data_IF_251532083128
#
_entry.id   IF_251532083128
#
_cell.length_a   1.000
_cell.length_b   1.000
_cell.length_c   1.000
_cell.angle_alpha   90.00
_cell.angle_beta   90.00
_cell.angle_gamma   90.00
#
_symmetry.space_group_name_H-M   'P 1'
#
loop_
_entity.id
_entity.type
_entity.pdbx_description
1 polymer ?
#
# COMPACT_ATOMS: atom_id res chain seq x y z
N UNK A 1 -23.48 11.65 -16.87
CA UNK A 1 -22.73 12.36 -16.59
C UNK A 1 -22.66 13.79 -17.92
N UNK A 2 -22.72 14.99 -17.30
CA UNK A 2 -22.88 15.70 -18.70
C UNK A 2 -21.88 16.35 -19.19
N UNK A 3 -21.56 16.63 -20.36
CA UNK A 3 -20.48 16.79 -21.21
C UNK A 3 -20.01 18.26 -20.67
N UNK A 4 -20.87 19.34 -19.99
CA UNK A 4 -20.19 20.14 -19.21
C UNK A 4 -19.55 19.71 -18.21
N UNK A 5 -19.34 18.97 -17.31
CA UNK A 5 -18.51 18.62 -16.13
C UNK A 5 -17.33 18.63 -16.64
N UNK A 6 -17.11 17.55 -17.88
CA UNK A 6 -15.73 17.40 -18.49
C UNK A 6 -15.01 18.38 -18.65
N UNK A 7 -16.05 19.70 -19.59
CA UNK A 7 -15.14 20.28 -19.99
C UNK A 7 -14.93 21.57 -18.90
N UNK A 8 -15.43 22.25 -17.90
CA UNK A 8 -15.67 22.48 -16.49
C UNK A 8 -14.00 22.33 -15.48
N UNK A 9 -13.73 20.64 -15.90
CA UNK A 9 -12.33 20.08 -15.52
C UNK A 9 -11.14 20.42 -16.24
N UNK A 10 -11.50 20.94 -17.48
CA UNK A 10 -10.35 20.97 -18.47
C UNK A 10 -10.29 22.10 -18.30
N UNK A 11 -10.98 23.54 -18.90
CA UNK A 11 -10.61 24.46 -18.62
C UNK A 11 -9.82 25.34 -17.00
N UNK A 12 -10.38 24.76 -16.07
CA UNK A 12 -9.35 24.60 -14.52
C UNK A 12 -8.33 24.44 -14.86
N UNK A 13 -8.15 22.82 -15.42
CA UNK A 13 -6.63 22.43 -15.52
C UNK A 13 -5.22 23.63 -16.71
N UNK A 14 -5.90 24.21 -17.04
CA UNK A 14 -5.06 25.48 -17.84
C UNK A 14 -4.50 26.38 -17.16
N UNK A 15 -5.20 27.16 -16.36
CA UNK A 15 -4.32 28.28 -15.53
C UNK A 15 -4.04 27.89 -14.08
N UNK A 16 -4.74 26.58 -13.58
CA UNK A 16 -4.21 26.32 -12.26
C UNK A 16 -2.74 25.68 -12.75
N UNK A 17 -2.49 24.70 -13.50
CA UNK A 17 -1.43 24.06 -14.20
C UNK A 17 -0.46 24.96 -14.34
N UNK A 18 -0.45 26.20 -15.04
CA UNK A 18 0.38 27.05 -15.15
C UNK A 18 0.91 27.64 -13.85
N UNK A 19 0.19 28.16 -13.44
CA UNK A 19 0.23 28.70 -11.48
C UNK A 19 1.40 27.63 -10.97
N UNK A 20 0.88 26.32 -10.47
CA UNK A 20 1.78 25.25 -9.74
C UNK A 20 2.94 25.16 -10.75
N UNK A 21 2.92 25.16 -12.32
CA UNK A 21 4.18 24.99 -12.95
C UNK A 21 5.34 26.10 -11.98
N UNK A 22 5.24 27.18 -12.51
CA UNK A 22 6.08 28.51 -12.03
C UNK A 22 6.69 28.55 -10.47
N UNK A 23 5.53 28.05 -9.61
CA UNK A 23 5.55 28.24 -8.23
C UNK A 23 5.84 27.02 -7.18
N UNK A 24 5.01 25.76 -7.61
CA UNK A 24 5.36 24.47 -6.64
C UNK A 24 5.52 23.12 -7.56
N UNK A 25 6.52 22.94 -8.39
CA UNK A 25 6.47 21.86 -9.26
C UNK A 25 5.58 20.80 -8.43
N UNK A 26 6.57 20.34 -7.47
CA UNK A 26 5.89 19.63 -6.71
C UNK A 26 4.44 18.81 -6.41
N UNK A 27 3.57 19.94 -6.28
CA UNK A 27 2.09 20.15 -6.04
C UNK A 27 1.35 20.02 -7.49
N UNK A 28 2.20 20.36 -9.00
CA UNK A 28 1.82 20.29 -9.74
C UNK A 28 2.27 18.71 -10.37
N UNK A 29 3.49 17.99 -9.97
CA UNK A 29 3.15 16.74 -10.17
C UNK A 29 1.95 15.80 -9.30
N UNK A 30 1.37 16.18 -8.45
CA UNK A 30 0.51 15.65 -7.23
C UNK A 30 -0.73 15.73 -8.12
N UNK A 31 -0.85 17.28 -8.26
CA UNK A 31 -2.09 17.70 -9.35
C UNK A 31 -2.29 16.50 -10.35
N UNK A 32 -1.58 16.58 -11.45
CA UNK A 32 -1.46 16.05 -12.71
C UNK A 32 -2.29 14.48 -12.16
N UNK A 33 -1.42 13.74 -11.37
CA UNK A 33 -1.27 12.65 -10.98
C UNK A 33 -2.95 12.38 -10.51
N UNK A 34 -3.32 12.80 -9.56
CA UNK A 34 -4.92 12.96 -9.22
C UNK A 34 -5.76 13.36 -10.27
N UNK A 35 -5.47 14.03 -11.22
CA UNK A 35 -6.27 14.23 -13.04
C UNK A 35 -6.47 13.01 -13.74
N UNK A 36 -5.35 12.47 -13.67
CA UNK A 36 -4.79 11.11 -14.74
C UNK A 36 -5.92 10.09 -13.78
N UNK A 37 -5.87 10.11 -12.81
CA UNK A 37 -6.19 8.93 -11.65
C UNK A 37 -7.61 9.08 -12.28
N UNK A 38 -8.57 10.55 -12.03
CA UNK A 38 -9.98 10.38 -12.21
C UNK A 38 -10.24 10.13 -13.42
N UNK A 39 -9.66 10.67 -14.28
CA UNK A 39 -9.80 10.22 -15.92
C UNK A 39 -9.68 8.67 -16.29
N UNK A 40 -9.02 7.83 -15.71
CA UNK A 40 -8.87 5.94 -15.43
C UNK A 40 -10.09 5.82 -15.01
N UNK A 41 -10.50 6.46 -13.96
CA UNK A 41 -11.85 6.41 -13.49
C UNK A 41 -13.38 6.35 -14.02
N UNK A 42 -13.12 7.75 -15.05
CA UNK A 42 -14.29 7.57 -15.70
C UNK A 42 -14.36 6.87 -17.04
N UNK A 43 -13.09 6.58 -17.02
CA UNK A 43 -13.09 5.68 -18.44
C UNK A 43 -13.51 4.16 -18.07
N UNK A 44 -13.27 3.86 -16.86
CA UNK A 44 -13.34 2.44 -16.69
C UNK A 44 -12.05 1.74 -16.29
N UNK A 45 -10.87 1.94 -16.85
CA UNK A 45 -9.63 1.84 -16.81
C UNK A 45 -9.40 1.38 -15.70
N UNK A 46 -8.70 0.01 -15.42
CA UNK A 46 -8.17 -0.41 -14.33
C UNK A 46 -8.73 -1.42 -13.17
N UNK A 47 -8.38 -1.00 -12.13
CA UNK A 47 -9.31 -2.11 -10.97
C UNK A 47 -10.66 -1.20 -10.71
N UNK A 48 -11.69 -1.81 -10.14
CA UNK A 48 -12.46 -1.17 -9.64
C UNK A 48 -12.45 -0.77 -8.34
N UNK A 49 -13.41 0.46 -8.53
CA UNK A 49 -12.88 1.39 -6.91
C UNK A 49 -14.31 0.94 -6.16
N UNK A 50 -13.33 0.66 -5.10
CA UNK A 50 -14.67 -0.01 -3.81
C UNK A 50 -13.60 0.23 -2.66
N UNK A 51 -14.17 0.92 -1.34
CA UNK A 51 -13.77 0.65 -0.27
C UNK A 51 -13.85 -0.71 1.00
N UNK A 52 -12.78 -0.71 1.44
CA UNK A 52 -12.52 -2.29 1.89
C UNK A 52 -13.32 -2.12 2.49
N UNK A 53 -14.00 -1.06 3.89
CA UNK A 53 -15.22 -1.16 4.86
C UNK A 53 -15.70 -0.44 5.07
N UNK A 54 -16.85 -0.32 5.58
CA UNK A 54 -18.29 0.96 5.62
C UNK A 54 -17.45 1.63 6.70
N UNK A 55 -17.66 2.89 6.51
CA UNK A 55 -17.18 3.77 7.50
C UNK A 55 -18.23 3.61 8.85
N UNK A 56 -17.49 3.87 10.02
CA UNK A 56 -18.38 3.76 11.41
C UNK A 56 -18.64 5.10 11.50
N UNK A 57 -19.76 6.21 11.88
CA UNK A 57 -19.94 6.81 12.18
C UNK A 57 -19.27 7.91 12.84
N UNK A 58 -18.57 7.37 13.98
CA UNK A 58 -17.71 7.84 15.12
C UNK A 58 -16.39 7.16 15.11
N UNK A 59 -15.16 7.00 14.41
CA UNK A 59 -14.12 6.45 14.83
C UNK A 59 -12.75 7.65 15.32
N UNK A 60 -12.11 7.55 16.14
CA UNK A 60 -11.01 7.99 16.38
C UNK A 60 -9.87 7.27 16.32
N UNK A 61 -9.01 7.88 15.25
CA UNK A 61 -8.07 7.23 14.97
C UNK A 61 -6.83 7.98 15.19
N UNK A 62 -5.41 7.63 15.44
CA UNK A 62 -4.28 7.99 15.66
C UNK A 62 -3.15 8.56 14.54
N UNK A 63 -2.90 8.88 13.73
CA UNK A 63 -1.83 9.32 12.63
C UNK A 63 -0.30 10.17 13.24
N UNK A 64 0.72 9.31 13.62
CA UNK A 64 1.71 10.48 14.08
C UNK A 64 1.62 11.60 12.98
N UNK A 65 2.47 12.81 13.59
CA UNK A 65 2.61 13.92 13.11
C UNK A 65 4.55 13.87 12.25
N UNK A 66 4.61 12.73 11.69
CA UNK A 66 5.80 12.83 11.44
C UNK A 66 5.68 12.59 9.62
N UNK A 67 6.51 13.43 9.33
CA UNK A 67 6.90 13.67 7.97
C UNK A 67 8.21 13.19 7.20
N UNK A 68 8.18 12.21 6.35
CA UNK A 68 9.43 12.00 6.23
C UNK A 68 9.02 11.78 4.41
N UNK A 69 9.75 11.90 3.39
CA UNK A 69 9.22 11.93 1.99
C UNK A 69 9.66 10.08 1.63
N UNK A 70 8.84 9.83 0.86
CA UNK A 70 8.79 8.22 0.23
C UNK A 70 8.36 7.51 0.70
N UNK A 71 7.12 7.74 1.85
CA UNK A 71 6.42 7.16 1.85
C UNK A 71 4.68 6.95 1.64
N UNK A 72 3.68 6.75 2.09
CA UNK A 72 2.07 6.67 1.89
C UNK A 72 2.41 8.36 2.09
N UNK A 73 1.88 8.48 1.36
CA UNK A 73 0.66 9.72 1.62
C UNK A 73 -0.32 9.65 2.81
N UNK A 74 -0.47 10.82 3.43
CA UNK A 74 -1.69 11.38 4.26
C UNK A 74 -2.94 10.17 4.70
N UNK A 75 -3.47 10.69 2.99
CA UNK A 75 -4.84 10.06 2.80
C UNK A 75 -4.89 8.70 2.85
N UNK A 76 -4.05 7.80 2.48
CA UNK A 76 -3.56 6.49 2.49
C UNK A 76 -3.57 6.19 4.10
N UNK A 77 -2.50 6.57 4.50
CA UNK A 77 -2.27 6.48 6.06
C UNK A 77 -4.06 6.55 6.86
N UNK A 78 -4.55 7.81 6.97
CA UNK A 78 -6.07 7.45 7.57
C UNK A 78 -6.87 6.48 7.08
N UNK A 79 -6.69 5.79 5.13
CA UNK A 79 -7.38 4.96 5.26
C UNK A 79 -7.33 3.56 6.07
N UNK A 80 -5.66 3.63 6.13
CA UNK A 80 -5.51 2.38 7.02
C UNK A 80 -5.31 2.33 8.42
N UNK A 81 -5.40 3.54 8.80
CA UNK A 81 -6.05 3.56 10.13
C UNK A 81 -7.09 3.41 10.48
N UNK A 82 -8.25 3.55 9.66
CA UNK A 82 -9.91 3.32 9.92
C UNK A 82 -9.92 1.65 9.59
N UNK A 83 -8.98 1.10 8.57
CA UNK A 83 -9.40 -0.40 8.46
C UNK A 83 -8.88 -0.94 9.32
N UNK A 84 -7.55 -0.71 10.31
CA UNK A 84 -7.46 -1.59 11.40
C UNK A 84 -8.15 -1.03 12.72
N UNK A 85 -8.77 0.34 12.76
CA UNK A 85 -10.21 0.52 13.71
C UNK A 85 -10.92 -0.66 13.80
N UNK A 86 -11.55 -0.40 12.33
CA UNK A 86 -12.76 -0.99 12.20
C UNK A 86 -12.67 -2.39 11.80
N UNK A 87 -11.61 -3.22 11.33
CA UNK A 87 -11.03 -5.11 11.30
C UNK A 87 -10.94 -5.23 12.81
N UNK A 88 -10.09 -4.89 13.46
CA UNK A 88 -9.94 -5.06 15.17
C UNK A 88 -8.71 -6.10 14.61
N UNK A 89 -7.84 -6.62 13.75
CA UNK A 89 -6.78 -7.18 13.35
C UNK A 89 -6.21 -8.10 14.15
N UNK A 90 -6.22 -8.97 14.85
CA UNK A 90 -5.32 -9.77 15.95
C UNK A 90 -3.61 -10.12 15.43
N UNK A 91 -3.49 -10.04 14.05
CA UNK A 91 -2.17 -10.19 13.48
C UNK A 91 -2.30 -8.91 12.39
N UNK A 92 -1.18 -7.96 12.10
CA UNK A 92 -0.83 -7.02 11.20
C UNK A 92 -0.02 -7.95 10.91
N UNK A 93 1.36 -7.91 9.19
CA UNK A 93 1.75 -8.14 8.52
C UNK A 93 1.78 -7.17 7.22
N UNK A 94 3.16 -6.61 7.65
CA UNK A 94 3.30 -5.77 6.76
C UNK A 94 5.04 -6.38 5.83
N UNK A 95 4.97 -6.00 4.78
CA UNK A 95 6.21 -6.23 3.78
C UNK A 95 6.71 -4.95 3.48
N UNK A 96 7.80 -4.39 3.53
CA UNK A 96 8.29 -3.31 3.18
C UNK A 96 8.24 -2.20 4.31
N UNK A 97 8.89 -2.10 5.38
CA UNK A 97 8.97 -1.31 6.85
C UNK A 97 9.12 0.41 6.37
N UNK A 98 10.42 0.78 5.36
CA UNK A 98 10.76 1.73 4.99
C UNK A 98 11.44 2.29 6.33
N UNK A 99 10.60 3.52 7.03
CA UNK A 99 11.26 4.17 8.17
C UNK A 99 9.91 3.78 9.04
N UNK A 100 9.37 3.22 8.90
CA UNK A 100 8.59 2.10 9.77
C UNK A 100 6.89 3.36 10.49
N UNK A 101 6.61 4.30 8.86
CA UNK A 101 5.59 5.23 9.58
C UNK A 101 4.14 4.43 9.89
N UNK A 102 4.13 3.65 8.66
CA UNK A 102 2.52 2.89 8.28
C UNK A 102 2.98 2.05 9.65
N UNK A 103 4.19 0.83 9.94
CA UNK A 103 3.93 0.40 10.86
C UNK A 103 3.30 1.21 12.61
N UNK A 104 3.61 2.07 12.47
CA UNK A 104 3.17 3.15 14.01
C UNK A 104 1.68 3.38 13.49
N UNK A 105 1.23 3.81 12.50
CA UNK A 105 0.04 3.79 11.70
C UNK A 105 -1.06 2.38 12.69
N UNK A 106 -0.54 1.26 12.16
CA UNK A 106 -0.71 0.02 12.68
C UNK A 106 -1.06 -0.52 14.25
N UNK A 107 0.09 -0.55 14.63
CA UNK A 107 0.61 0.24 16.35
C UNK A 107 -0.30 1.09 17.24
N UNK A 108 -0.71 2.41 16.70
CA UNK A 108 -1.65 3.08 17.22
C UNK A 108 -3.01 2.70 17.14
N UNK A 109 -3.53 2.27 16.11
CA UNK A 109 -4.85 1.61 15.91
C UNK A 109 -4.90 0.66 16.51
N UNK A 110 -4.32 -0.60 16.22
CA UNK A 110 -4.81 -1.57 17.23
C UNK A 110 -5.23 -1.85 17.98
N UNK A 111 -5.76 -2.95 18.59
CA UNK A 111 -6.27 -3.27 19.96
C UNK A 111 -4.74 -3.53 20.83
N UNK A 112 -4.91 -3.39 22.09
CA UNK A 112 -3.47 -3.89 22.74
C UNK A 112 -2.99 -5.72 22.63
N UNK A 113 -3.49 -6.27 22.42
CA UNK A 113 -2.73 -7.52 22.16
C UNK A 113 -3.28 -7.88 20.78
N UNK A 114 -3.04 -6.61 19.88
CA UNK A 114 -2.66 -7.27 18.59
C UNK A 114 -1.12 -7.18 18.40
N UNK A 115 -0.81 -8.06 17.45
CA UNK A 115 0.30 -8.42 16.82
C UNK A 115 0.96 -8.08 15.74
N UNK A 116 1.37 -6.82 15.42
CA UNK A 116 2.84 -5.90 14.55
C UNK A 116 3.45 -7.01 14.28
N UNK A 117 3.23 -6.92 12.91
CA UNK A 117 5.06 -7.67 12.25
C UNK A 117 4.99 -6.79 10.68
N UNK A 118 6.52 -6.61 11.04
CA UNK A 118 6.88 -5.69 9.56
C UNK A 118 8.11 -6.78 9.41
N UNK A 119 8.47 -6.51 7.86
CA UNK A 119 9.80 -7.74 6.86
C UNK A 119 10.01 -6.29 6.04
N UNK A 120 11.42 -6.01 6.21
CA UNK A 120 12.46 -5.14 5.76
C UNK A 120 13.44 -6.03 5.25
N UNK A 121 14.66 -5.14 4.50
CA UNK A 121 16.02 -6.14 3.91
C UNK A 121 16.40 -5.50 5.48
N UNK A 122 17.86 -6.10 5.57
CA UNK A 122 18.91 -5.54 6.51
C UNK A 122 18.98 -4.78 6.04
N UNK A 123 20.16 -3.39 6.91
CA UNK A 123 20.11 -2.14 6.77
C UNK A 123 21.73 -2.92 6.15
N UNK A 124 22.02 -1.96 4.69
CA UNK A 124 23.06 -2.29 3.66
C UNK A 124 23.30 -3.36 3.08
N UNK A 125 22.11 -3.79 2.61
CA UNK A 125 22.01 -5.33 1.78
C UNK A 125 21.55 -4.87 0.21
N UNK A 126 21.20 -3.69 -0.06
CA UNK A 126 20.48 -3.99 -0.97
C UNK A 126 20.97 -3.41 -2.48
N UNK A 127 22.06 -3.43 -2.21
CA UNK A 127 23.49 -3.02 -3.34
C UNK A 127 23.50 -4.17 -4.50
N UNK A 128 22.97 -5.93 -3.73
CA UNK A 128 23.64 -7.22 -4.62
C UNK A 128 21.81 -7.40 -5.50
N UNK A 129 21.07 -6.85 -5.13
CA UNK A 129 19.63 -7.26 -5.04
C UNK A 129 19.02 -6.62 -6.77
N UNK A 130 18.18 -7.28 -7.00
CA UNK A 130 17.66 -7.07 -8.40
C UNK A 130 16.49 -6.20 -8.43
N UNK A 131 16.64 -4.85 -7.80
CA UNK A 131 15.76 -4.07 -7.27
C UNK A 131 15.68 -2.46 -8.43
N UNK A 132 14.52 -2.15 -8.83
CA UNK A 132 14.42 -1.33 -9.47
C UNK A 132 15.19 0.21 -8.78
N UNK A 133 15.61 1.10 -9.79
CA UNK A 133 16.47 1.92 -9.27
C UNK A 133 15.68 2.91 -8.13
N UNK A 134 14.47 2.94 -8.37
CA UNK A 134 14.15 3.96 -7.22
C UNK A 134 13.94 3.31 -5.88
N UNK A 135 13.87 1.89 -5.98
CA UNK A 135 14.17 1.00 -4.62
C UNK A 135 15.24 1.12 -3.58
N UNK A 136 16.12 1.14 -4.94
CA UNK A 136 17.65 1.20 -4.47
C UNK A 136 18.11 2.29 -3.77
N UNK A 137 17.50 3.98 -4.40
CA UNK A 137 17.86 4.71 -3.25
C UNK A 137 16.92 4.54 -1.98
N UNK A 138 15.74 4.33 -1.94
CA UNK A 138 14.69 4.40 -0.81
C UNK A 138 15.67 3.10 0.49
N UNK A 139 16.12 2.06 -0.27
CA UNK A 139 16.86 1.02 0.57
C UNK A 139 18.47 1.79 1.47
N UNK A 140 19.01 2.75 0.05
CA UNK A 140 20.22 3.26 0.62
C UNK A 140 20.08 4.39 1.72
N UNK A 141 18.59 4.69 1.60
CA UNK A 141 18.60 6.15 2.37
C UNK A 141 17.61 6.13 3.88
N UNK A 142 17.22 5.18 3.99
CA UNK A 142 16.42 4.83 4.77
C UNK A 142 16.95 4.14 6.50
N UNK A 143 16.06 4.53 7.54
CA UNK A 143 15.93 4.25 8.34
C UNK A 143 15.48 3.78 8.96
N UNK A 144 15.61 2.14 9.00
CA UNK A 144 14.79 0.94 9.61
C UNK A 144 14.06 1.40 10.99
N UNK A 145 12.37 1.18 10.72
CA UNK A 145 11.88 1.53 12.21
C UNK A 145 12.18 2.69 13.20
N UNK A 146 13.01 3.57 11.90
CA UNK A 146 13.15 4.87 13.47
C UNK A 146 11.85 5.70 13.31
N UNK A 147 10.73 6.00 13.10
CA UNK A 147 9.20 6.44 13.49
C UNK A 147 9.08 5.72 14.70
N UNK A 148 8.45 4.01 14.37
CA UNK A 148 8.10 3.63 15.62
C UNK A 148 8.99 3.84 17.20
N UNK A 149 10.52 3.42 17.06
CA UNK A 149 11.46 4.54 18.12
C UNK A 149 11.59 5.65 18.91
N UNK A 150 11.25 6.78 17.88
CA UNK A 150 10.94 7.94 18.29
C UNK A 150 10.05 8.06 18.24
N UNK A 151 8.54 7.37 18.50
CA UNK A 151 7.25 7.56 19.68
C UNK A 151 7.26 6.91 20.83
N UNK A 152 8.86 5.54 20.91
CA UNK A 152 8.57 5.22 22.39
C UNK A 152 7.13 3.82 21.83
N UNK A 153 6.81 2.96 20.16
CA UNK A 153 6.50 2.31 20.27
C UNK A 153 7.39 0.95 20.11
N UNK A 154 6.93 -0.11 21.16
CA UNK A 154 7.38 -1.67 21.17
C UNK A 154 6.95 -2.98 21.10
N UNK A 155 5.28 -2.69 20.08
CA UNK A 155 4.63 -3.60 19.92
C UNK A 155 4.81 -4.94 19.20
N UNK A 156 5.39 -3.63 17.36
CA UNK A 156 5.85 -4.26 16.64
C UNK A 156 7.16 -5.35 16.89
N UNK A 157 7.25 -5.88 15.76
CA UNK A 157 7.95 -7.15 15.48
C UNK A 157 8.48 -7.12 14.13
N UNK A 158 9.93 -6.11 14.37
CA UNK A 158 11.00 -6.13 13.01
C UNK A 158 11.57 -7.80 12.67
N UNK A 159 11.46 -8.00 11.24
CA UNK A 159 12.34 -8.98 11.06
C UNK A 159 12.65 -8.44 9.91
N UNK A 160 14.01 -8.46 9.96
CA UNK A 160 15.11 -8.29 8.85
C UNK A 160 15.29 -9.33 8.00
N UNK A 161 15.15 -9.41 6.81
CA UNK A 161 15.14 -10.84 5.68
C UNK A 161 14.77 -9.77 4.25
N UNK A 162 15.59 -10.61 3.31
CA UNK A 162 14.81 -10.59 1.99
C UNK A 162 13.56 -11.50 2.22
N UNK A 163 12.22 -10.68 1.65
CA UNK A 163 11.00 -11.45 1.51
C UNK A 163 11.26 -12.77 0.46
N UNK A 164 12.05 -12.77 -0.50
CA UNK A 164 12.45 -13.76 -1.20
C UNK A 164 12.61 -14.90 -0.86
N UNK A 165 13.65 -14.99 1.05
CA UNK A 165 13.97 -16.07 1.44
C UNK A 165 13.45 -16.03 2.29
N UNK A 166 11.97 -15.17 2.58
CA UNK A 166 11.47 -15.05 3.97
C UNK A 166 10.63 -16.29 3.93
N UNK A 167 10.23 -17.40 5.25
CA UNK A 167 9.81 -18.58 5.44
C UNK A 167 8.38 -17.83 5.77
N UNK A 168 7.18 -17.93 5.82
CA UNK A 168 5.66 -17.28 5.79
C UNK A 168 5.00 -18.66 6.87
N UNK A 169 6.22 -20.28 7.38
CA UNK A 169 5.53 -20.92 8.01
C UNK A 169 4.90 -20.70 9.08
N UNK A 170 5.71 -19.55 10.19
CA UNK A 170 5.14 -19.22 11.57
C UNK A 170 3.80 -18.31 11.38
N UNK A 171 3.72 -18.02 10.23
CA UNK A 171 1.99 -17.00 10.31
C UNK A 171 1.52 -17.36 9.39
N UNK A 172 0.94 -19.12 9.18
CA UNK A 172 -0.25 -19.73 8.40
C UNK A 172 -1.23 -19.53 8.82
N UNK A 173 -2.11 -18.71 7.80
CA UNK A 173 -3.48 -18.49 8.38
C UNK A 173 -3.94 -17.87 9.43
N UNK A 174 -3.07 -16.48 9.84
CA UNK A 174 -2.77 -16.08 10.97
C UNK A 174 -3.01 -14.36 11.21
N UNK A 175 -3.06 -14.07 9.46
CA UNK A 175 -2.69 -12.43 9.51
C UNK A 175 -4.33 -11.94 8.97
N UNK A 176 -4.72 -11.25 9.96
CA UNK A 176 -6.45 -10.65 9.63
C UNK A 176 -5.73 -9.28 8.59
N UNK A 177 -4.90 -8.50 8.81
CA UNK A 177 -4.12 -6.83 7.87
C UNK A 177 -3.35 -7.34 7.25
N UNK A 178 -3.06 -7.64 6.15
CA UNK A 178 -1.98 -7.58 5.06
C UNK A 178 -1.40 -6.32 4.45
N UNK A 179 -0.14 -5.83 4.16
CA UNK A 179 0.10 -4.82 3.43
C UNK A 179 1.12 -5.30 2.31
N UNK A 180 1.54 -5.24 1.23
CA UNK A 180 2.94 -5.22 0.32
C UNK A 180 3.18 -3.99 0.10
N UNK A 181 4.04 -3.45 0.48
CA UNK A 181 4.43 -2.58 0.23
C UNK A 181 6.52 -2.31 0.42
N UNK A 182 6.57 -3.30 -0.31
CA UNK A 182 7.91 -3.55 -0.53
C UNK A 182 8.85 -3.38 -1.53
N UNK A 183 9.54 -4.16 -2.58
CA UNK A 183 9.97 -4.30 -3.44
C UNK A 183 8.96 -4.01 -4.99
N UNK A 184 9.36 -3.36 -5.81
CA UNK A 184 8.24 -2.89 -6.67
C UNK A 184 8.15 -3.93 -8.05
N UNK A 185 9.54 -4.36 -8.47
CA UNK A 185 9.34 -5.41 -9.10
C UNK A 185 8.60 -6.44 -9.35
N UNK A 186 7.90 -7.34 -10.38
CA UNK A 186 6.91 -8.11 -10.70
C UNK A 186 7.39 -9.51 -9.65
N UNK A 187 8.66 -9.89 -9.70
CA UNK A 187 9.34 -11.15 -9.30
C UNK A 187 8.83 -10.79 -7.45
N UNK A 188 9.31 -9.75 -7.05
CA UNK A 188 8.76 -9.81 -5.37
C UNK A 188 7.40 -9.25 -5.37
N UNK A 189 6.90 -8.89 -5.67
CA UNK A 189 5.59 -8.18 -5.91
C UNK A 189 4.65 -9.59 -5.82
N UNK A 190 4.98 -10.33 -6.73
CA UNK A 190 4.46 -12.12 -6.64
C UNK A 190 4.16 -12.53 -6.10
N UNK A 191 5.69 -12.89 -5.12
CA UNK A 191 6.21 -13.43 -4.61
C UNK A 191 5.37 -13.31 -3.18
N UNK A 192 5.48 -12.38 -2.63
CA UNK A 192 5.21 -11.17 -1.61
C UNK A 192 3.47 -11.57 -1.41
N UNK A 193 2.80 -11.30 -2.61
CA UNK A 193 1.55 -11.49 -3.00
C UNK A 193 1.47 -13.00 -2.55
N UNK A 194 2.28 -14.20 -3.19
CA UNK A 194 1.81 -15.61 -2.38
C UNK A 194 2.28 -16.20 -0.83
N UNK A 195 3.14 -15.09 -0.61
CA UNK A 195 3.40 -15.70 0.54
C UNK A 195 1.97 -15.21 1.71
N UNK A 196 1.94 -13.75 1.55
CA UNK A 196 0.92 -13.20 1.85
C UNK A 196 -0.07 -14.01 1.76
N UNK A 197 -0.81 -14.49 0.45
CA UNK A 197 -2.38 -15.42 0.69
C UNK A 197 -2.14 -16.01 1.17
N UNK A 198 -1.06 -17.35 1.62
CA UNK A 198 -0.79 -18.42 2.57
C UNK A 198 -1.15 -18.26 4.08
N UNK A 199 -0.51 -16.93 4.41
CA UNK A 199 -0.57 -15.94 5.84
C UNK A 199 -1.46 -15.95 6.39
N UNK A 200 -2.79 -15.32 5.50
CA UNK A 200 -3.50 -14.49 5.91
C UNK A 200 -4.97 -15.60 6.33
N UNK A 201 -5.45 -15.00 6.77
CA UNK A 201 -6.84 -15.27 7.81
C UNK A 201 -7.98 -15.47 6.43
N UNK A 202 -8.95 -15.99 6.52
CA UNK A 202 -10.07 -15.98 5.56
C UNK A 202 -11.05 -15.12 5.45
N UNK A 203 -10.57 -14.08 6.53
CA UNK A 203 -11.85 -13.18 7.03
C UNK A 203 -10.66 -11.58 7.27
N UNK A 204 -9.69 -11.70 6.42
CA UNK A 204 -8.61 -10.51 6.55
C UNK A 204 -9.18 -10.08 5.38
N UNK A 205 -7.97 -8.55 4.82
CA UNK A 205 -7.74 -8.18 3.71
C UNK A 205 -6.71 -7.51 3.71
N UNK A 206 -6.08 -8.17 2.02
CA UNK A 206 -4.64 -7.62 1.85
C UNK A 206 -4.60 -6.51 1.13
N UNK A 207 -3.60 -5.37 1.15
CA UNK A 207 -3.42 -4.36 0.37
C UNK A 207 -1.93 -4.70 -0.25
N UNK A 208 -2.04 -3.57 -1.28
CA UNK A 208 -0.93 -3.52 -2.02
C UNK A 208 -0.63 -1.74 -2.05
N UNK A 209 0.65 -1.40 -2.26
CA UNK A 209 0.96 0.12 -2.12
C UNK A 209 1.22 0.19 -3.70
N UNK A 210 1.71 1.70 -4.89
CA UNK A 210 2.11 2.23 -5.29
C UNK A 210 1.34 1.34 -6.52
N UNK A 211 0.04 1.01 -6.43
CA UNK A 211 -1.31 0.55 -7.73
C UNK A 211 -1.04 2.10 -8.46
N UNK A 212 -1.41 2.07 -10.12
CA UNK A 212 -1.79 3.43 -10.90
C UNK A 212 -0.10 4.16 -10.85
N UNK A 213 0.73 3.63 -10.38
CA UNK A 213 2.27 4.34 -10.63
C UNK A 213 2.55 4.01 -12.05
N UNK A 214 3.63 5.63 -12.49
CA UNK A 214 3.58 5.71 -13.48
C UNK A 214 5.28 4.78 -13.63
N UNK A 215 6.24 4.80 -14.87
CA UNK A 215 7.46 4.59 -15.46
C UNK A 215 7.61 2.86 -14.94
N UNK A 216 8.66 2.77 -13.89
CA UNK A 216 9.09 1.66 -13.76
C UNK A 216 7.83 0.69 -12.19
N UNK A 217 7.03 1.70 -12.22
CA UNK A 217 5.69 0.76 -11.52
C UNK A 217 4.93 0.15 -12.15
N UNK A 218 4.90 0.68 -13.42
CA UNK A 218 4.02 -0.20 -14.29
C UNK A 218 3.72 -1.79 -14.53
N UNK A 219 4.65 -2.38 -13.97
CA UNK A 219 4.92 -3.95 -14.16
C UNK A 219 3.70 -4.59 -13.08
N UNK A 220 4.00 -3.18 -11.76
CA UNK A 220 3.37 -3.98 -10.28
C UNK A 220 1.67 -3.82 -10.81
N UNK A 221 1.20 -2.72 -11.79
CA UNK A 221 0.02 -2.30 -11.79
C UNK A 221 -0.54 -3.66 -13.00
N UNK A 222 0.33 -3.91 -13.77
CA UNK A 222 0.16 -4.86 -14.84
C UNK A 222 -0.47 -6.08 -14.82
N UNK A 223 0.10 -6.64 -13.22
CA UNK A 223 0.36 -7.78 -12.89
C UNK A 223 -0.99 -8.01 -11.68
N UNK A 224 -1.33 -7.09 -11.06
CA UNK A 224 -2.34 -6.72 -10.18
C UNK A 224 -3.80 -6.96 -11.03
N UNK A 225 -3.77 -6.29 -12.18
CA UNK A 225 -4.91 -5.96 -13.12
C UNK A 225 -5.29 -7.67 -13.67
N UNK A 226 -3.55 -8.07 -14.33
CA UNK A 226 -4.29 -9.48 -14.14
C UNK A 226 -4.53 -10.53 -13.11
N UNK A 227 -4.17 -10.55 -11.60
CA UNK A 227 -4.69 -11.28 -10.93
C UNK A 227 -6.24 -10.58 -10.77
N UNK A 228 -6.58 -9.26 -11.02
CA UNK A 228 -7.99 -9.32 -10.72
C UNK A 228 -8.96 -9.85 -11.94
N UNK A 229 -8.06 -11.07 -12.88
CA UNK A 229 -9.25 -11.54 -13.86
C UNK A 229 -9.32 -12.75 -12.98
N UNK A 230 -8.87 -13.09 -11.59
CA UNK A 230 -9.39 -14.17 -11.27
C UNK A 230 -10.19 -14.23 -9.83
N UNK A 231 -9.42 -12.74 -8.98
CA UNK A 231 -10.19 -13.00 -8.02
C UNK A 231 -10.66 -10.99 -8.02
N UNK A 232 -11.27 -10.90 -7.04
CA UNK A 232 -12.29 -9.57 -6.54
C UNK A 232 -10.60 -8.53 -5.88
N UNK A 233 -10.30 -7.94 -7.24
CA UNK A 233 -9.33 -6.92 -6.56
C UNK A 233 -9.80 -4.92 -6.74
N UNK A 234 -9.86 -4.33 -5.69
CA UNK A 234 -10.15 -3.20 -6.33
C UNK A 234 -9.28 -2.26 -5.94
N UNK A 235 -9.17 -1.29 -6.58
CA UNK A 235 -8.42 0.40 -5.97
C UNK A 235 -9.50 1.30 -5.02
N UNK A 236 -9.00 1.79 -4.33
CA UNK A 236 -9.42 2.61 -3.25
C UNK A 236 -9.04 4.29 -4.10
N UNK A 237 -9.92 5.23 -4.17
CA UNK A 237 -10.25 6.20 -5.10
C UNK A 237 -8.85 7.60 -4.47
N UNK A 238 -8.41 8.12 -4.93
CA UNK A 238 -7.43 9.30 -4.61
C UNK A 238 -6.34 8.67 -4.33
N UNK A 239 -6.10 7.60 -4.48
CA UNK A 239 -4.80 6.68 -3.63
C UNK A 239 -4.12 6.17 -4.74
N UNK A 240 -2.89 5.35 -4.18
CA UNK A 240 -2.09 4.33 -4.73
C UNK A 240 -2.35 3.19 -4.23
N UNK A 241 -3.30 2.96 -3.48
CA UNK A 241 -3.95 1.55 -2.67
C UNK A 241 -4.36 1.04 -3.54
N UNK A 242 -4.18 -0.80 -3.78
CA UNK A 242 -5.34 -1.63 -4.18
C UNK A 242 -5.54 -2.86 -2.55
N UNK A 243 -6.31 -3.44 -2.81
CA UNK A 243 -7.03 -3.96 -2.08
C UNK A 243 -7.69 -5.74 -2.74
N UNK A 244 -7.70 -6.62 -1.85
CA UNK A 244 -8.65 -7.92 -2.13
C UNK A 244 -9.17 -8.59 -0.61
N UNK A 245 -10.22 -9.28 -0.61
CA UNK A 245 -10.05 -9.97 0.83
C UNK A 245 -9.60 -11.33 0.21
N UNK A 246 -9.01 -11.34 1.49
CA UNK A 246 -7.98 -12.56 1.78
C UNK A 246 -8.69 -14.15 1.25
N UNK A 247 -9.97 -14.25 1.25
CA UNK A 247 -10.98 -15.20 1.06
C UNK A 247 -10.82 -15.85 -0.55
N UNK A 248 -10.87 -14.88 -1.25
CA UNK A 248 -11.37 -14.73 -2.58
C UNK A 248 -9.55 -14.33 -3.41
N UNK A 249 -8.32 -13.90 -2.97
CA UNK A 249 -7.26 -13.92 -3.11
C UNK A 249 -6.68 -15.87 -2.80
N UNK A 250 -6.60 -16.12 -1.83
CA UNK A 250 -6.06 -17.46 -1.37
C UNK A 250 -7.04 -18.58 -2.54
N UNK A 251 -8.15 -18.41 -2.39
CA UNK A 251 -9.06 -19.14 -3.81
C UNK A 251 -7.92 -19.23 -5.31
N UNK A 252 -7.79 -17.89 -5.78
CA UNK A 252 -7.45 -17.93 -6.72
C UNK A 252 -6.17 -18.33 -6.86
N UNK A 253 -5.33 -17.95 -5.90
CA UNK A 253 -3.66 -18.81 -5.68
C UNK A 253 -3.53 -19.63 -5.93
N UNK A 254 -5.09 -20.94 -5.36
CA UNK A 254 -4.90 -22.34 -4.91
C UNK A 254 -4.82 -22.97 -6.09
N UNK A 255 -5.75 -22.22 -7.22
CA UNK A 255 -6.27 -22.65 -8.46
C UNK A 255 -4.94 -22.29 -9.52
N UNK A 256 -4.15 -21.54 -9.00
CA UNK A 256 -3.07 -21.23 -10.15
C UNK A 256 -1.56 -22.13 -9.88
N UNK A 257 -2.20 -22.88 -8.63
CA UNK A 257 -0.98 -23.96 -8.23
C UNK A 257 -1.53 -25.68 -9.09
N UNK A 258 -2.37 -25.56 -9.14
CA UNK A 258 -3.16 -27.13 -9.49
C UNK A 258 -3.47 -27.04 -10.97
#
# INVERSE_FOLDING_TARGET
MRVSEVFDGLSCFSLRTLSLALRRPSELRRYISQCLRKYDELVGNGLPCRGPVTPAENLTITIPAYHAGGGMSFDELVILARVTKTLKPRTVFEVGSYNGLTTAVFELNSDPDARIVTLDLPPGTGAGQALIPGDKELVASRHVASVPRALGLSRCTQLLCDSMAFDPSPYLNSVDLGLIDGAHDVAHVQNDTLKMARMMSDHGIVFWHDYGGKGEFKPLASYLESLAKRCPLYRIPDTSLAWAPSRELKAAIWEMRN
#
